data_IF_942562490266
#
_entry.id   IF_942562490266
#
_cell.length_a   1.000
_cell.length_b   1.000
_cell.length_c   1.000
_cell.angle_alpha   90.00
_cell.angle_beta   90.00
_cell.angle_gamma   90.00
#
_symmetry.space_group_name_H-M   'P 1'
#
loop_
_entity.id
_entity.type
_entity.pdbx_description
1 polymer ?
#
# COMPACT_ATOMS: atom_id res chain seq x y z
N UNK A 1 22.63 -14.15 43.75
CA UNK A 1 22.90 -13.66 42.11
C UNK A 1 22.23 -14.85 41.10
N UNK A 2 21.55 -14.73 40.55
CA UNK A 2 21.04 -15.30 39.62
C UNK A 2 19.33 -15.23 39.88
N UNK A 3 19.06 -14.70 38.63
CA UNK A 3 18.97 -15.13 37.03
C UNK A 3 17.40 -15.36 36.25
N UNK A 4 16.75 -15.42 37.11
CA UNK A 4 15.48 -15.35 35.90
C UNK A 4 14.87 -14.64 35.28
N UNK A 5 15.53 -15.36 33.43
CA UNK A 5 15.10 -14.71 32.66
C UNK A 5 13.52 -15.27 32.17
N UNK A 6 12.47 -14.80 32.84
CA UNK A 6 11.19 -15.23 31.96
C UNK A 6 11.32 -14.47 30.58
N UNK A 7 10.84 -15.18 29.36
CA UNK A 7 10.86 -15.11 28.37
C UNK A 7 8.87 -14.52 28.27
N UNK A 8 9.36 -13.17 28.02
CA UNK A 8 8.92 -12.17 26.79
C UNK A 8 8.47 -12.46 25.97
N UNK A 9 8.02 -13.20 25.39
CA UNK A 9 7.36 -13.96 23.77
C UNK A 9 6.84 -12.44 23.50
N UNK A 10 7.55 -11.74 22.25
CA UNK A 10 7.68 -10.31 21.64
C UNK A 10 6.61 -11.26 20.57
N UNK A 11 5.36 -10.72 20.65
CA UNK A 11 4.59 -10.94 18.93
C UNK A 11 5.09 -9.70 18.47
N UNK A 12 6.14 -9.90 17.94
CA UNK A 12 6.43 -8.95 16.23
C UNK A 12 5.45 -9.07 15.47
N UNK A 13 4.90 -8.92 15.54
CA UNK A 13 3.58 -8.83 14.30
C UNK A 13 4.35 -7.55 13.08
N UNK A 14 4.49 -7.91 11.60
CA UNK A 14 5.25 -7.37 10.76
C UNK A 14 4.26 -6.14 10.51
N UNK A 15 4.01 -4.77 11.05
CA UNK A 15 3.70 -3.69 10.61
C UNK A 15 4.25 -3.19 9.37
N UNK A 16 4.40 -3.73 8.12
CA UNK A 16 5.31 -3.16 7.46
C UNK A 16 4.67 -3.67 5.84
N UNK A 17 3.64 -3.31 5.72
CA UNK A 17 2.76 -2.89 4.25
C UNK A 17 2.03 -2.67 3.60
N UNK A 18 2.30 -0.95 4.09
CA UNK A 18 1.50 0.43 4.10
C UNK A 18 1.84 1.73 3.22
N UNK A 19 3.41 1.52 3.41
CA UNK A 19 3.90 2.64 2.84
C UNK A 19 5.61 2.07 2.25
N UNK A 20 5.83 2.54 0.51
CA UNK A 20 6.78 1.58 -0.16
C UNK A 20 6.88 0.51 -0.52
N UNK A 21 5.78 -0.22 -1.49
CA UNK A 21 5.69 -1.42 -1.96
C UNK A 21 5.76 -1.35 -3.30
N UNK A 22 6.03 -1.67 -4.68
CA UNK A 22 7.98 -1.41 -4.86
C UNK A 22 8.81 -2.16 -4.06
N UNK A 23 9.66 -2.94 -4.23
CA UNK A 23 9.58 -4.62 -4.00
C UNK A 23 9.87 -4.69 -3.06
N UNK A 24 9.28 -5.99 -2.22
CA UNK A 24 10.04 -6.30 -1.06
C UNK A 24 9.45 -5.90 0.35
N UNK A 25 9.10 -6.76 1.61
CA UNK A 25 9.18 -8.32 1.80
C UNK A 25 8.20 -8.47 2.55
N UNK A 26 7.79 -9.86 2.68
CA UNK A 26 8.11 -11.32 4.05
C UNK A 26 7.35 -11.48 4.89
N UNK A 27 6.81 -12.22 5.79
CA UNK A 27 7.13 -13.59 5.96
C UNK A 27 6.86 -14.27 6.74
N UNK A 28 6.35 -15.96 7.18
CA UNK A 28 5.98 -16.62 6.86
C UNK A 28 5.14 -18.08 7.72
N UNK A 29 4.33 -18.73 7.09
CA UNK A 29 3.76 -20.27 7.48
C UNK A 29 3.29 -20.46 8.80
N UNK A 30 2.23 -22.28 8.83
CA UNK A 30 2.19 -22.89 8.01
C UNK A 30 1.08 -23.69 8.44
N UNK A 31 -0.24 -24.41 7.64
CA UNK A 31 -0.47 -25.93 7.78
C UNK A 31 -1.80 -25.70 6.82
N UNK A 32 -2.30 -27.15 7.16
CA UNK A 32 -3.01 -27.95 5.77
C UNK A 32 -4.79 -27.96 6.01
N UNK A 33 -5.48 -27.62 5.31
CA UNK A 33 -6.82 -28.04 4.27
C UNK A 33 -8.19 -28.33 5.39
N UNK A 34 -9.11 -28.18 4.73
CA UNK A 34 -9.59 -28.25 3.34
C UNK A 34 -10.59 -27.42 2.99
N UNK A 35 -11.30 -27.66 2.02
CA UNK A 35 -12.57 -27.07 1.16
C UNK A 35 -13.54 -25.96 2.29
N UNK A 36 -14.08 -25.28 1.35
CA UNK A 36 -14.75 -24.70 0.37
C UNK A 36 -15.05 -22.82 0.37
N UNK A 37 -15.18 -22.64 -1.00
CA UNK A 37 -16.12 -21.95 -1.33
C UNK A 37 -15.62 -20.63 -2.31
N UNK A 38 -15.90 -20.95 -3.58
CA UNK A 38 -15.78 -20.28 -5.29
C UNK A 38 -15.37 -18.70 -5.18
N UNK A 39 -15.07 -18.24 -4.49
CA UNK A 39 -15.27 -17.24 -5.20
C UNK A 39 -14.97 -15.91 -6.44
N UNK A 40 -15.80 -16.70 -7.73
CA UNK A 40 -15.21 -15.97 -8.66
C UNK A 40 -16.16 -14.17 -8.93
N UNK A 41 -15.80 -13.42 -9.32
CA UNK A 41 -14.32 -12.92 -9.87
C UNK A 41 -15.02 -11.63 -10.01
N UNK A 42 -13.16 -10.61 -9.56
CA UNK A 42 -13.42 -8.92 -10.08
C UNK A 42 -12.22 -9.10 -11.12
N UNK A 43 -12.52 -7.68 -11.93
CA UNK A 43 -13.83 -6.86 -12.07
C UNK A 43 -13.82 -6.70 -13.88
N UNK A 44 -15.10 -6.63 -13.82
CA UNK A 44 -15.73 -5.44 -14.56
C UNK A 44 -15.57 -4.52 -14.58
N UNK A 45 -16.10 -3.16 -15.13
CA UNK A 45 -14.98 -2.13 -15.50
C UNK A 45 -13.97 -1.29 -14.19
N UNK A 46 -13.44 -0.82 -13.84
CA UNK A 46 -12.19 -0.04 -12.93
C UNK A 46 -13.28 -0.09 -11.33
N UNK A 47 -12.76 -0.82 -10.73
CA UNK A 47 -13.12 -0.92 -9.55
C UNK A 47 -12.92 0.45 -8.77
N UNK A 48 -12.01 0.96 -9.28
CA UNK A 48 -11.58 1.93 -8.62
C UNK A 48 -12.76 3.49 -8.78
N UNK A 49 -13.07 3.65 -10.12
CA UNK A 49 -14.15 4.46 -10.26
C UNK A 49 -15.27 4.12 -9.91
N UNK A 50 -15.86 2.88 -9.35
CA UNK A 50 -16.98 2.85 -8.84
C UNK A 50 -16.57 3.20 -7.20
N UNK A 51 -15.43 3.36 -6.32
CA UNK A 51 -14.92 3.69 -5.11
C UNK A 51 -15.40 4.94 -5.47
N UNK A 52 -14.59 5.73 -6.24
CA UNK A 52 -14.63 7.43 -6.43
C UNK A 52 -16.55 7.74 -6.55
N UNK A 53 -17.00 6.88 -7.02
CA UNK A 53 -18.26 7.21 -7.26
C UNK A 53 -19.06 7.07 -6.30
N UNK A 54 -18.87 5.74 -5.42
CA UNK A 54 -19.60 5.82 -3.90
C UNK A 54 -19.17 6.76 -2.94
N UNK A 55 -17.93 7.29 -3.06
CA UNK A 55 -17.34 7.96 -2.00
C UNK A 55 -17.95 9.19 -2.55
N UNK A 56 -18.57 9.77 -3.37
CA UNK A 56 -18.34 11.20 -4.21
C UNK A 56 -20.48 11.44 -3.96
N UNK A 57 -20.78 10.15 -4.23
CA UNK A 57 -21.94 10.39 -3.27
C UNK A 57 -22.95 10.02 -2.05
N UNK A 58 -21.56 9.27 -1.03
CA UNK A 58 -21.75 9.95 0.26
C UNK A 58 -21.83 8.34 0.77
N UNK A 59 -21.99 7.09 -0.03
CA UNK A 59 -22.44 5.82 0.18
C UNK A 59 -21.38 5.57 1.63
N UNK A 60 -20.33 5.91 1.57
CA UNK A 60 -19.07 5.79 2.51
C UNK A 60 -19.60 6.97 3.88
N UNK A 61 -20.31 7.78 3.99
CA UNK A 61 -20.09 8.49 4.73
C UNK A 61 -20.74 7.89 6.52
N UNK A 62 -21.13 7.02 6.42
CA UNK A 62 -21.68 6.65 7.75
C UNK A 62 -20.27 5.71 8.38
N UNK A 63 -19.72 5.23 7.29
CA UNK A 63 -18.30 4.57 7.37
C UNK A 63 -17.31 5.58 8.34
N UNK A 64 -17.10 6.80 7.21
CA UNK A 64 -15.84 7.15 7.92
C UNK A 64 -16.18 8.33 9.06
N UNK A 65 -17.34 8.58 9.30
CA UNK A 65 -18.41 8.94 10.49
C UNK A 65 -17.93 7.93 11.82
N UNK A 66 -18.15 6.74 11.70
CA UNK A 66 -17.81 5.88 12.63
C UNK A 66 -16.72 5.47 13.16
N UNK A 67 -15.88 6.12 12.03
CA UNK A 67 -14.08 5.53 11.79
C UNK A 67 -13.52 7.09 12.74
N UNK A 68 -14.19 7.62 12.62
CA UNK A 68 -13.70 9.01 13.13
C UNK A 68 -13.79 9.26 14.66
N UNK A 69 -15.52 8.91 14.64
CA UNK A 69 -15.97 8.90 16.12
C UNK A 69 -15.19 7.73 17.27
N UNK A 70 -14.67 6.87 16.53
CA UNK A 70 -13.95 5.55 17.11
C UNK A 70 -12.48 5.99 17.26
N UNK A 71 -11.60 6.82 16.27
CA UNK A 71 -10.74 7.28 16.74
C UNK A 71 -10.39 8.08 17.50
N UNK A 72 -11.63 9.47 17.82
CA UNK A 72 -11.50 10.90 18.74
C UNK A 72 -11.80 9.83 20.05
N UNK A 73 -12.63 8.43 20.32
CA UNK A 73 -13.03 7.73 21.77
C UNK A 73 -11.24 6.95 21.78
N UNK A 74 -10.62 7.02 21.08
CA UNK A 74 -9.07 6.58 20.89
C UNK A 74 -8.19 7.20 21.66
N UNK A 75 -8.02 8.73 20.73
CA UNK A 75 -7.32 9.59 21.47
C UNK A 75 -7.37 10.57 22.60
N UNK A 76 -8.46 10.14 23.24
CA UNK A 76 -9.57 10.71 24.78
C UNK A 76 -8.93 9.47 25.39
N UNK A 77 -8.55 7.97 25.48
CA UNK A 77 -7.80 7.13 26.19
C UNK A 77 -6.51 6.52 25.88
N UNK A 78 -5.77 7.39 24.49
CA UNK A 78 -4.84 6.92 24.17
C UNK A 78 -3.48 8.18 25.35
N UNK A 79 -3.59 7.83 26.19
CA UNK A 79 -2.28 8.99 26.94
C UNK A 79 -1.40 8.45 26.60
N UNK A 80 -1.17 7.26 25.65
CA UNK A 80 0.54 7.09 25.56
C UNK A 80 0.89 6.38 23.89
N UNK A 81 1.85 7.79 23.83
CA UNK A 81 2.78 7.68 22.32
C UNK A 81 2.99 6.11 21.94
N UNK A 82 2.85 5.36 22.19
CA UNK A 82 3.60 3.85 21.69
C UNK A 82 3.84 3.75 20.66
N UNK A 83 2.60 4.05 19.90
CA UNK A 83 2.34 3.62 18.73
C UNK A 83 2.98 4.88 17.67
N UNK A 84 3.06 5.95 17.97
CA UNK A 84 3.71 6.85 17.50
C UNK A 84 5.01 6.79 17.71
N UNK A 85 5.48 5.86 19.11
CA UNK A 85 7.02 5.70 19.12
C UNK A 85 7.53 4.60 18.23
N UNK A 86 6.85 3.56 18.00
CA UNK A 86 6.70 2.44 16.94
C UNK A 86 6.94 2.89 15.33
N UNK A 87 6.38 3.70 15.43
CA UNK A 87 5.88 4.72 13.79
C UNK A 87 7.65 5.36 13.68
N UNK A 88 8.18 5.74 15.06
CA UNK A 88 9.29 6.68 14.85
C UNK A 88 10.78 5.51 14.92
N UNK A 89 10.45 4.49 15.55
CA UNK A 89 11.84 3.32 15.32
C UNK A 89 11.46 2.92 13.78
N UNK A 90 10.46 2.16 13.70
CA UNK A 90 10.35 1.87 11.93
C UNK A 90 10.95 3.14 11.17
N UNK A 91 10.74 4.16 11.14
CA UNK A 91 10.87 5.65 10.59
C UNK A 91 12.78 5.70 10.25
N UNK A 92 13.21 5.50 11.59
CA UNK A 92 14.42 5.38 11.80
C UNK A 92 15.54 4.39 10.77
N UNK A 93 14.63 3.17 10.91
CA UNK A 93 15.78 1.94 10.03
C UNK A 93 15.90 1.85 8.82
N UNK A 94 14.76 2.79 8.00
CA UNK A 94 14.84 2.88 6.54
C UNK A 94 16.19 4.20 6.57
N UNK A 95 16.72 4.81 7.15
CA UNK A 95 17.42 5.92 7.16
C UNK A 95 19.17 5.60 6.90
N UNK A 96 19.36 3.81 7.18
CA UNK A 96 20.58 3.84 7.62
C UNK A 96 20.78 2.80 7.02
N UNK A 97 20.25 2.20 5.34
CA UNK A 97 20.63 1.40 4.60
C UNK A 97 21.50 1.89 3.35
N UNK A 98 22.47 1.39 3.46
CA UNK A 98 23.72 1.23 2.68
C UNK A 98 23.39 1.23 1.03
N UNK A 99 24.00 2.69 0.99
CA UNK A 99 23.38 3.03 -0.25
C UNK A 99 23.89 2.35 -1.83
N UNK A 100 25.06 2.15 -1.70
CA UNK A 100 25.90 1.43 -2.57
C UNK A 100 25.30 0.25 -3.11
N UNK A 101 25.12 -0.55 -1.83
CA UNK A 101 24.23 -1.99 -2.49
C UNK A 101 22.80 -1.89 -2.69
N UNK A 102 22.57 -0.77 -2.72
CA UNK A 102 20.83 -0.53 -2.86
C UNK A 102 21.17 -0.22 -4.35
N UNK A 103 21.97 0.37 -5.60
CA UNK A 103 21.98 1.08 -6.80
C UNK A 103 22.24 0.02 -7.48
N UNK A 104 22.91 -0.90 -6.99
CA UNK A 104 23.08 -2.07 -8.46
C UNK A 104 21.50 -2.93 -8.03
N UNK A 105 21.66 -3.10 -6.70
CA UNK A 105 20.00 -4.09 -6.71
C UNK A 105 19.12 -3.62 -7.22
N UNK A 106 18.53 -2.56 -7.28
CA UNK A 106 17.64 -1.58 -8.02
C UNK A 106 17.81 -1.45 -9.54
N UNK A 107 18.76 -1.51 -9.98
CA UNK A 107 19.00 -1.71 -11.56
C UNK A 107 18.73 -2.91 -12.16
N UNK A 108 18.93 -3.56 -11.57
CA UNK A 108 18.49 -5.43 -11.42
C UNK A 108 17.33 -5.82 -11.47
N UNK A 109 16.49 -5.29 -10.42
CA UNK A 109 15.27 -5.31 -10.07
C UNK A 109 14.12 -4.64 -10.85
N UNK A 110 14.80 -3.11 -11.21
CA UNK A 110 14.09 -2.27 -11.81
C UNK A 110 14.36 -3.17 -13.87
N UNK A 111 15.06 -3.96 -13.78
CA UNK A 111 15.18 -4.25 -15.36
C UNK A 111 14.28 -6.10 -15.10
N UNK A 112 14.21 -6.73 -14.15
CA UNK A 112 13.27 -7.49 -14.00
C UNK A 112 11.69 -7.06 -14.04
N UNK A 113 11.72 -5.97 -13.82
CA UNK A 113 10.26 -5.25 -13.66
C UNK A 113 9.74 -4.90 -14.98
N UNK A 114 10.73 -4.24 -15.75
CA UNK A 114 10.62 -4.03 -17.17
C UNK A 114 10.44 -4.92 -18.04
N UNK A 115 10.94 -6.61 -17.99
CA UNK A 115 11.21 -7.65 -18.48
C UNK A 115 9.87 -7.95 -18.11
N UNK A 116 9.01 -8.28 -16.79
CA UNK A 116 7.45 -8.56 -16.63
C UNK A 116 6.89 -7.99 -17.57
N UNK A 117 6.83 -6.62 -17.25
CA UNK A 117 5.69 -5.46 -17.91
C UNK A 117 5.78 -6.10 -19.51
N UNK A 118 6.73 -6.22 -20.16
CA UNK A 118 6.90 -6.62 -21.52
C UNK A 118 6.07 -7.38 -22.02
N UNK A 119 6.42 -8.99 -21.09
CA UNK A 119 5.81 -10.09 -21.38
C UNK A 119 4.31 -10.09 -21.02
N UNK A 120 4.03 -9.15 -20.14
CA UNK A 120 2.37 -8.86 -19.56
C UNK A 120 1.63 -7.99 -20.59
N UNK A 121 2.60 -7.33 -21.40
CA UNK A 121 1.75 -6.20 -22.25
C UNK A 121 1.90 -7.21 -23.82
N UNK A 122 3.21 -7.96 -24.02
CA UNK A 122 2.75 -8.77 -25.22
C UNK A 122 1.44 -10.15 -24.99
N UNK A 123 1.54 -10.68 -24.24
CA UNK A 123 0.12 -11.32 -23.54
C UNK A 123 -0.99 -10.54 -23.49
N UNK A 124 -0.93 -9.13 -23.04
CA UNK A 124 -2.09 -8.46 -23.33
C UNK A 124 -2.86 -7.74 -24.16
N UNK A 125 -1.27 -7.66 -25.52
CA UNK A 125 -1.89 -7.60 -27.03
C UNK A 125 -2.46 -8.97 -28.05
N UNK A 126 -1.86 -9.86 -27.37
CA UNK A 126 -2.43 -11.30 -27.46
C UNK A 126 -4.07 -11.72 -27.41
N UNK A 127 -4.37 -11.45 -26.36
CA UNK A 127 -5.56 -11.63 -25.55
C UNK A 127 -6.33 -10.55 -24.91
N UNK A 128 -6.96 -9.47 -26.39
CA UNK A 128 -7.58 -8.15 -26.15
C UNK A 128 -8.91 -8.25 -25.29
N UNK A 129 -9.57 -9.82 -25.20
CA UNK A 129 -10.85 -9.21 -25.06
C UNK A 129 -10.99 -9.43 -23.10
N UNK A 130 -10.05 -9.65 -23.04
CA UNK A 130 -9.96 -10.45 -21.22
C UNK A 130 -10.24 -9.41 -20.35
N UNK A 131 -11.26 -9.31 -19.53
CA UNK A 131 -11.51 -7.60 -18.95
C UNK A 131 -10.15 -7.07 -18.31
N UNK A 132 -9.41 -7.86 -17.70
CA UNK A 132 -8.09 -8.01 -16.84
C UNK A 132 -6.85 -7.36 -17.85
N UNK A 133 -6.94 -7.41 -19.23
CA UNK A 133 -5.91 -7.11 -19.86
C UNK A 133 -5.98 -5.75 -19.98
N UNK A 134 -7.02 -5.10 -19.92
CA UNK A 134 -7.51 -3.51 -20.33
C UNK A 134 -6.28 -2.72 -18.83
N UNK A 135 -6.88 -3.55 -17.54
CA UNK A 135 -6.32 -2.94 -16.70
C UNK A 135 -4.93 -3.18 -16.30
N UNK A 136 -4.36 -3.83 -16.90
CA UNK A 136 -2.80 -4.67 -16.94
C UNK A 136 -1.97 -3.64 -17.58
N UNK A 137 -2.81 -3.56 -18.80
CA UNK A 137 -1.67 -2.00 -19.39
C UNK A 137 -2.07 -1.13 -19.09
N UNK A 138 -3.15 -0.71 -18.16
CA UNK A 138 -3.48 1.18 -17.58
C UNK A 138 -2.18 0.97 -16.28
N UNK A 139 -2.03 -0.15 -15.57
CA UNK A 139 -1.15 -0.78 -14.30
C UNK A 139 0.30 -0.12 -14.98
N UNK A 140 0.84 -0.86 -16.37
CA UNK A 140 2.00 -0.93 -16.95
C UNK A 140 2.52 0.61 -17.29
N UNK A 141 1.40 0.83 -18.08
CA UNK A 141 1.62 2.56 -18.99
C UNK A 141 1.24 3.70 -18.14
N UNK A 142 0.96 3.70 -16.81
CA UNK A 142 0.82 4.30 -15.41
C UNK A 142 2.67 4.70 -14.96
N UNK A 143 3.10 5.90 -15.81
CA UNK A 143 4.17 6.71 -15.38
C UNK A 143 3.92 7.94 -14.79
N UNK A 144 3.96 7.91 -13.73
CA UNK A 144 3.92 9.50 -12.87
C UNK A 144 4.79 10.30 -13.97
N UNK A 145 4.72 11.56 -14.36
CA UNK A 145 5.41 12.87 -14.49
C UNK A 145 6.51 12.82 -13.80
N UNK A 146 7.25 13.34 -13.45
CA UNK A 146 8.33 14.32 -12.29
C UNK A 146 7.83 14.52 -11.54
N UNK A 147 6.68 15.95 -11.63
CA UNK A 147 5.97 16.74 -10.86
C UNK A 147 4.90 15.71 -9.72
N UNK A 148 4.35 14.55 -10.96
CA UNK A 148 3.40 14.06 -10.02
C UNK A 148 4.45 12.66 -9.27
N UNK A 149 5.24 12.46 -9.59
CA UNK A 149 6.05 12.13 -8.64
C UNK A 149 6.72 12.17 -7.24
N UNK A 150 7.07 14.04 -7.58
CA UNK A 150 7.78 14.58 -6.45
C UNK A 150 6.38 14.83 -5.34
N UNK A 151 5.20 15.09 -6.06
CA UNK A 151 4.16 14.90 -5.04
C UNK A 151 3.56 13.93 -4.76
N UNK A 152 3.94 12.59 -4.97
CA UNK A 152 3.89 10.99 -4.21
C UNK A 152 4.64 11.22 -3.54
N UNK A 153 6.03 11.77 -3.59
CA UNK A 153 7.42 11.60 -2.49
C UNK A 153 7.08 12.62 -1.29
N UNK A 154 6.61 13.42 -1.49
CA UNK A 154 6.43 14.69 -0.31
C UNK A 154 5.39 13.72 0.42
N UNK A 155 4.29 13.16 0.09
CA UNK A 155 3.42 12.77 0.72
C UNK A 155 4.09 11.48 1.46
N UNK A 156 4.88 10.94 0.81
CA UNK A 156 5.34 9.71 1.44
C UNK A 156 6.38 9.92 2.77
N UNK A 157 7.29 11.61 2.68
CA UNK A 157 7.75 11.88 3.42
C UNK A 157 6.69 12.18 4.59
N UNK A 158 5.90 12.65 4.54
CA UNK A 158 4.45 13.01 5.78
C UNK A 158 4.11 11.50 6.59
N UNK A 159 4.51 10.15 5.62
CA UNK A 159 4.59 9.13 6.76
C UNK A 159 5.57 8.94 7.69
N UNK A 160 7.04 9.45 7.12
CA UNK A 160 8.22 9.26 8.15
C UNK A 160 8.31 10.24 9.22
N UNK A 161 7.45 11.24 9.59
CA UNK A 161 7.14 12.62 10.44
C UNK A 161 6.56 12.31 11.44
N UNK A 162 6.22 12.62 12.20
CA UNK A 162 6.16 13.03 13.65
C UNK A 162 5.76 14.34 14.53
N UNK A 163 4.82 14.29 14.86
CA UNK A 163 3.89 16.07 15.20
C UNK A 163 4.62 16.42 16.14
N UNK A 164 5.14 17.65 15.36
CA UNK A 164 6.26 18.60 15.70
C UNK A 164 7.80 18.54 14.60
N UNK A 165 7.73 17.31 13.98
CA UNK A 165 9.03 17.56 12.72
C UNK A 165 8.92 18.55 11.75
N UNK A 166 7.00 19.15 11.21
CA UNK A 166 6.83 19.69 10.42
C UNK A 166 7.96 21.01 10.53
N UNK A 167 8.50 22.04 9.83
CA UNK A 167 8.94 22.96 9.33
C UNK A 167 8.10 24.36 9.33
N UNK A 168 6.95 24.18 9.25
CA UNK A 168 5.70 24.95 9.24
C UNK A 168 4.28 24.48 9.88
N UNK A 169 3.60 25.48 10.70
CA UNK A 169 2.42 25.01 10.95
C UNK A 169 1.35 24.17 10.18
N UNK A 170 1.42 24.24 8.98
CA UNK A 170 1.04 23.66 8.00
C UNK A 170 1.55 22.25 7.54
N UNK A 171 2.64 22.24 7.46
CA UNK A 171 3.33 20.69 7.54
C UNK A 171 2.79 19.76 8.96
N UNK A 172 3.07 20.52 10.17
CA UNK A 172 2.54 19.33 11.22
C UNK A 172 1.09 19.37 11.31
N UNK A 173 0.34 20.05 10.22
CA UNK A 173 -1.42 19.85 10.18
C UNK A 173 -1.14 18.60 9.36
N UNK A 174 -0.30 18.74 8.46
CA UNK A 174 -0.30 17.10 7.31
C UNK A 174 -0.23 16.19 7.86
N UNK A 175 1.05 15.77 8.49
CA UNK A 175 1.27 15.08 9.79
C UNK A 175 0.38 14.74 10.33
N UNK A 176 -0.30 15.65 11.42
CA UNK A 176 -1.26 15.11 11.80
C UNK A 176 -2.68 14.36 11.40
N UNK A 177 -2.98 14.76 9.94
CA UNK A 177 -3.94 14.18 9.37
C UNK A 177 -3.63 12.94 8.58
N UNK A 178 -1.73 12.90 8.54
CA UNK A 178 -1.49 11.94 8.04
C UNK A 178 -1.52 10.66 9.21
N UNK A 179 -1.00 10.92 9.95
CA UNK A 179 -1.19 10.19 11.33
C UNK A 179 -2.36 9.54 11.65
N UNK A 180 -3.58 10.44 11.85
CA UNK A 180 -4.87 10.31 12.01
C UNK A 180 -5.05 8.82 11.28
N UNK A 181 -5.00 9.12 9.80
CA UNK A 181 -5.61 7.82 8.57
C UNK A 181 -4.91 6.98 8.68
N UNK A 182 -3.65 6.69 9.68
CA UNK A 182 -2.45 5.54 9.49
C UNK A 182 -3.23 4.97 10.73
N UNK A 183 -3.36 5.79 11.81
CA UNK A 183 -4.08 4.87 12.83
C UNK A 183 -5.46 4.30 12.19
N UNK A 184 -6.31 4.70 11.97
CA UNK A 184 -7.86 4.12 10.93
C UNK A 184 -7.60 3.44 10.12
N UNK A 185 -6.14 3.04 9.32
CA UNK A 185 -5.79 1.92 8.17
C UNK A 185 -6.10 0.72 9.15
N UNK A 186 -4.71 0.90 10.18
CA UNK A 186 -4.01 -0.27 11.02
C UNK A 186 -5.46 -1.16 11.61
N UNK A 187 -6.30 0.03 12.10
CA UNK A 187 -7.93 -1.13 12.88
C UNK A 187 -8.25 -1.40 11.81
N UNK A 188 -7.92 -0.67 9.87
CA UNK A 188 -8.98 -2.04 9.30
C UNK A 188 -8.36 -2.90 8.75
N UNK A 189 -6.94 -3.36 9.43
CA UNK A 189 -5.90 -3.96 8.96
C UNK A 189 -6.13 -5.05 10.16
N UNK A 190 -5.88 -4.90 11.16
CA UNK A 190 -6.46 -5.41 12.50
C UNK A 190 -7.40 -6.25 11.92
N UNK A 191 -8.84 -5.51 11.57
CA UNK A 191 -10.17 -6.30 11.36
C UNK A 191 -9.85 -7.97 9.95
N UNK A 192 -9.46 -7.01 9.07
CA UNK A 192 -9.01 -7.78 7.99
C UNK A 192 -8.17 -9.41 8.43
N UNK A 193 -7.22 -9.07 9.39
CA UNK A 193 -6.18 -10.16 9.50
C UNK A 193 -7.03 -10.78 10.99
N UNK A 194 -7.97 -9.98 11.46
CA UNK A 194 -8.68 -11.26 12.31
C UNK A 194 -9.97 -12.16 12.17
N UNK A 195 -9.88 -11.70 10.11
CA UNK A 195 -11.38 -12.67 9.40
C UNK A 195 -12.15 -11.26 9.59
N UNK A 196 -12.68 -10.26 9.93
CA UNK A 196 -13.93 -10.29 10.15
C UNK A 196 -14.48 -8.90 9.09
N UNK A 197 -13.84 -9.06 8.18
CA UNK A 197 -13.60 -8.11 7.19
C UNK A 197 -13.29 -8.97 5.55
N UNK A 198 -13.93 -8.78 4.74
CA UNK A 198 -13.81 -9.32 3.53
C UNK A 198 -12.78 -8.44 2.91
N UNK A 199 -11.64 -9.51 2.36
CA UNK A 199 -10.98 -8.79 1.24
C UNK A 199 -11.34 -7.22 0.63
N UNK A 200 -12.94 -7.45 -0.48
CA UNK A 200 -12.99 -6.66 -1.38
C UNK A 200 -13.67 -5.41 -0.51
N UNK A 201 -14.76 -5.78 0.97
CA UNK A 201 -14.49 -4.82 1.75
C UNK A 201 -13.40 -3.99 2.34
N UNK A 202 -12.36 -4.26 2.37
CA UNK A 202 -11.18 -3.85 3.18
C UNK A 202 -10.28 -3.21 1.76
N UNK A 203 -10.15 -3.52 1.01
CA UNK A 203 -9.72 -2.82 0.02
C UNK A 203 -10.50 -1.80 -0.26
N UNK A 204 -11.68 -1.69 -0.62
CA UNK A 204 -13.02 0.00 -0.62
C UNK A 204 -12.93 0.42 0.57
N UNK A 205 -13.09 0.07 1.73
CA UNK A 205 -12.44 0.87 3.21
C UNK A 205 -11.04 1.34 3.08
N UNK A 206 -10.20 0.86 2.68
CA UNK A 206 -8.77 1.53 2.75
C UNK A 206 -8.96 2.57 1.51
N UNK A 207 -9.17 1.74 0.06
CA UNK A 207 -8.92 2.91 -0.58
C UNK A 207 -9.96 4.36 -0.10
N UNK A 208 -10.87 4.24 0.46
CA UNK A 208 -12.06 5.47 0.69
C UNK A 208 -11.35 6.11 1.70
N UNK A 209 -10.76 5.25 3.33
CA UNK A 209 -9.75 6.25 3.79
C UNK A 209 -8.82 7.31 3.35
N UNK A 210 -8.22 6.64 2.54
CA UNK A 210 -7.04 7.37 1.58
C UNK A 210 -7.42 8.37 1.26
N UNK A 211 -8.70 8.34 0.13
CA UNK A 211 -9.24 10.03 -0.81
C UNK A 211 -9.96 10.52 0.51
N UNK A 212 -9.74 10.57 1.89
CA UNK A 212 -10.91 11.40 2.86
C UNK A 212 -9.73 11.33 3.50
N UNK A 213 -8.75 11.08 3.10
CA UNK A 213 -7.23 11.71 3.77
C UNK A 213 -6.37 12.74 2.84
N UNK A 214 -6.54 12.89 1.88
CA UNK A 214 -6.34 13.56 0.59
C UNK A 214 -7.49 14.44 0.59
N UNK A 215 -8.84 14.69 1.00
CA UNK A 215 -9.55 15.75 0.84
C UNK A 215 -9.67 16.53 1.82
N UNK A 216 -8.74 15.94 3.13
CA UNK A 216 -8.41 16.64 4.62
C UNK A 216 -7.41 17.14 4.28
N UNK A 217 -6.16 16.83 3.63
CA UNK A 217 -5.20 17.73 3.46
C UNK A 217 -5.39 19.00 2.22
N UNK A 218 -6.09 18.44 1.31
CA UNK A 218 -6.55 19.58 0.72
C UNK A 218 -7.09 20.77 1.21
N UNK A 219 -8.02 20.72 2.47
CA UNK A 219 -8.98 21.69 2.76
C UNK A 219 -7.74 22.30 3.93
N UNK A 220 -6.81 21.79 4.56
CA UNK A 220 -5.85 22.31 5.30
C UNK A 220 -4.83 23.12 4.32
N UNK A 221 -4.53 23.08 2.97
CA UNK A 221 -3.78 23.63 2.41
C UNK A 221 -4.90 24.76 1.67
N UNK A 222 -5.93 25.33 2.00
CA UNK A 222 -6.82 26.06 1.16
C UNK A 222 -6.19 27.61 1.76
N UNK A 223 -5.47 27.79 2.83
CA UNK A 223 -5.41 28.99 3.40
C UNK A 223 -4.36 29.80 1.98
N UNK A 224 -4.62 31.12 2.90
CA UNK A 224 -3.73 32.11 1.65
C UNK A 224 -2.31 32.06 2.21
N UNK A 225 -1.68 31.96 3.21
CA UNK A 225 -0.28 31.89 3.92
C UNK A 225 0.42 30.45 3.70
N UNK A 226 -0.19 29.71 2.56
CA UNK A 226 0.11 27.96 2.21
C UNK A 226 1.12 28.31 1.52
N UNK A 227 2.45 27.46 1.24
CA UNK A 227 3.68 27.81 0.61
C UNK A 227 2.62 26.84 -0.88
N UNK A 228 2.89 27.86 -1.73
CA UNK A 228 1.86 27.43 -3.09
C UNK A 228 2.83 26.22 -3.30
N UNK A 229 3.97 25.21 -3.27
CA UNK A 229 4.59 24.20 -4.12
C UNK A 229 3.95 23.31 -3.17
N UNK A 230 3.88 23.24 -1.63
CA UNK A 230 2.94 21.96 -0.44
C UNK A 230 1.67 22.14 -1.07
N UNK A 231 0.43 23.42 -1.70
CA UNK A 231 -0.68 23.47 -2.09
C UNK A 231 -0.30 22.57 -3.37
N UNK A 232 0.39 22.66 -4.27
CA UNK A 232 0.54 21.97 -5.77
C UNK A 232 0.93 20.77 -5.35
N UNK A 233 1.86 20.29 -4.44
CA UNK A 233 2.09 18.77 -4.25
C UNK A 233 0.66 18.14 -3.70
N UNK A 234 -0.55 18.70 -2.78
CA UNK A 234 -1.36 18.03 -2.17
C UNK A 234 -2.20 17.90 -3.87
N UNK A 235 -2.70 18.40 -4.10
CA UNK A 235 -3.82 18.77 -5.34
C UNK A 235 -3.30 17.97 -6.15
N UNK A 236 -2.11 17.83 -6.55
CA UNK A 236 -1.32 16.90 -7.69
C UNK A 236 -1.50 15.45 -7.55
N UNK A 237 -0.97 15.27 -6.31
CA UNK A 237 -1.29 13.99 -5.37
C UNK A 237 -2.89 13.53 -5.69
N UNK A 238 -3.84 14.04 -5.02
CA UNK A 238 -5.12 13.46 -4.63
C UNK A 238 -5.87 13.15 -6.15
N UNK A 239 -5.45 14.02 -7.65
CA UNK A 239 -5.69 14.28 -8.56
C UNK A 239 -4.89 12.33 -9.44
N UNK A 240 -4.08 11.88 -9.07
CA UNK A 240 -3.51 11.27 -9.95
C UNK A 240 -3.80 9.65 -8.54
N UNK A 241 -3.80 10.41 -7.28
CA UNK A 241 -4.18 8.85 -6.67
C UNK A 241 -5.09 7.91 -6.98
N UNK A 242 -6.23 7.74 -7.26
CA UNK A 242 -7.17 6.89 -7.58
C UNK A 242 -6.31 6.15 -9.11
N UNK A 243 -5.58 6.72 -10.18
CA UNK A 243 -4.53 5.79 -10.94
C UNK A 243 -3.73 4.72 -10.35
N UNK A 244 -2.90 5.60 -9.09
CA UNK A 244 -2.00 4.35 -8.16
C UNK A 244 -3.20 3.60 -7.63
N UNK A 245 -3.80 3.53 -7.18
CA UNK A 245 -4.65 2.82 -6.40
C UNK A 245 -4.97 1.48 -7.68
N UNK A 246 -5.43 2.11 -8.53
CA UNK A 246 -5.90 1.32 -9.23
C UNK A 246 -4.75 0.32 -10.01
N UNK A 247 -3.97 0.54 -9.91
CA UNK A 247 -2.34 0.14 -10.53
C UNK A 247 -1.58 -1.12 -9.10
N UNK A 248 -1.79 -0.29 -8.21
CA UNK A 248 -1.94 -0.90 -7.18
C UNK A 248 -2.67 -1.79 -7.11
N UNK A 249 -3.80 -1.82 -7.07
CA UNK A 249 -5.20 -3.74 -6.87
C UNK A 249 -4.49 -4.39 -7.92
N UNK A 250 -4.94 -3.77 -9.52
CA UNK A 250 -3.98 -4.82 -10.38
C UNK A 250 -3.01 -5.48 -10.20
N UNK A 251 -2.00 -5.21 -9.67
CA UNK A 251 -0.68 -5.34 -8.95
C UNK A 251 -0.70 -6.61 -8.27
N UNK A 252 -1.54 -6.14 -7.15
CA UNK A 252 -1.67 -7.41 -5.95
C UNK A 252 -2.82 -8.39 -6.49
N UNK A 253 -3.24 -8.33 -7.59
CA UNK A 253 -4.79 -9.35 -8.28
C UNK A 253 -3.81 -10.31 -8.69
N UNK A 254 -2.62 -9.90 -9.86
CA UNK A 254 -1.80 -10.55 -10.51
C UNK A 254 -0.20 -11.15 -9.58
N UNK A 255 -0.12 -10.94 -8.43
CA UNK A 255 0.41 -11.44 -7.08
C UNK A 255 -0.06 -12.57 -6.46
N UNK A 256 -1.84 -12.47 -6.07
CA UNK A 256 -2.35 -13.22 -5.36
C UNK A 256 -2.61 -14.44 -6.82
N UNK A 257 -2.78 -14.16 -8.14
CA UNK A 257 -3.11 -15.38 -8.80
C UNK A 257 -1.73 -16.16 -8.92
N UNK A 258 -0.41 -15.35 -8.85
CA UNK A 258 0.93 -15.97 -8.93
C UNK A 258 1.10 -16.67 -7.72
N UNK A 259 0.65 -16.46 -6.63
CA UNK A 259 0.99 -17.08 -5.02
C UNK A 259 -0.17 -18.44 -5.09
N UNK A 260 -1.19 -18.34 -6.09
CA UNK A 260 -2.13 -19.16 -5.83
C UNK A 260 -3.19 -18.96 -4.89
N UNK A 261 -3.30 -17.69 -4.28
CA UNK A 261 -4.13 -17.25 -3.15
C UNK A 261 -5.77 -16.81 -3.90
N UNK A 262 -5.61 -16.35 -5.34
CA UNK A 262 -6.39 -16.29 -6.02
C UNK A 262 -6.64 -17.44 -7.45
N UNK A 263 -7.73 -18.40 -7.91
CA UNK A 263 -7.56 -19.06 -8.87
C UNK A 263 -7.94 -18.29 -10.13
N UNK A 264 -7.57 -18.31 -11.15
CA UNK A 264 -7.36 -18.06 -11.98
C UNK A 264 -8.21 -18.25 -12.88
N UNK A 265 -9.47 -17.79 -13.53
CA UNK A 265 -10.89 -17.84 -13.86
C UNK A 265 -10.95 -18.44 -15.62
N UNK A 266 -9.95 -18.12 -16.46
CA UNK A 266 -9.94 -18.33 -17.42
C UNK A 266 -8.41 -18.60 -17.76
N UNK A 267 -7.94 -19.29 -19.44
CA UNK A 267 -6.42 -19.31 -19.98
C UNK A 267 -6.31 -17.98 -19.98
N UNK A 268 -6.08 -17.31 -20.43
CA UNK A 268 -5.57 -15.81 -19.74
C UNK A 268 -5.08 -14.98 -18.63
N UNK A 269 -5.73 -15.56 -17.63
CA UNK A 269 -5.20 -15.35 -16.21
C UNK A 269 -4.46 -16.72 -15.74
N UNK A 270 -4.11 -17.48 -16.28
CA UNK A 270 -3.14 -18.44 -16.35
C UNK A 270 -2.17 -18.39 -17.11
N UNK A 271 -2.08 -17.88 -17.64
CA UNK A 271 -0.77 -16.96 -18.52
C UNK A 271 -0.42 -15.93 -17.69
N UNK A 272 -1.20 -14.98 -17.58
CA UNK A 272 -0.74 -14.15 -16.29
C UNK A 272 0.44 -13.99 -15.38
N UNK A 273 -0.81 -15.48 -14.63
CA UNK A 273 0.17 -15.97 -13.56
C UNK A 273 1.23 -16.50 -13.51
N UNK A 274 1.49 -17.71 -14.70
CA UNK A 274 3.30 -18.05 -15.40
C UNK A 274 3.80 -16.45 -15.28
N UNK A 275 3.54 -15.97 -16.12
CA UNK A 275 4.53 -14.80 -16.11
C UNK A 275 5.32 -14.53 -14.91
N UNK A 276 3.94 -14.04 -14.07
CA UNK A 276 4.48 -13.30 -12.74
C UNK A 276 4.84 -14.38 -11.86
N UNK A 277 4.70 -15.13 -11.57
CA UNK A 277 5.60 -16.34 -10.78
C UNK A 277 6.90 -16.09 -11.05
N UNK A 278 7.34 -16.66 -12.89
CA UNK A 278 8.68 -17.11 -13.14
C UNK A 278 9.50 -15.46 -13.33
N UNK A 279 8.94 -14.01 -13.03
CA UNK A 279 9.24 -13.15 -12.45
C UNK A 279 9.83 -12.70 -10.78
N UNK A 280 8.74 -12.87 -10.55
CA UNK A 280 8.28 -13.18 -8.63
C UNK A 280 9.56 -14.19 -8.13
N UNK A 281 9.89 -15.65 -8.82
CA UNK A 281 11.49 -16.21 -7.65
C UNK A 281 12.74 -15.51 -8.19
N UNK A 282 12.61 -14.89 -10.18
CA UNK A 282 13.94 -14.30 -9.82
C UNK A 282 14.09 -13.46 -8.82
N UNK A 283 13.04 -12.30 -8.90
CA UNK A 283 13.20 -11.06 -7.88
C UNK A 283 13.56 -11.75 -6.69
N UNK A 284 12.80 -12.71 -5.93
CA UNK A 284 13.20 -13.19 -4.87
C UNK A 284 14.77 -13.57 -4.83
N UNK A 285 15.16 -14.58 -5.81
CA UNK A 285 16.95 -14.60 -5.81
C UNK A 285 17.86 -14.05 -6.13
N UNK A 286 17.04 -12.76 -6.64
CA UNK A 286 18.16 -11.28 -6.51
C UNK A 286 18.22 -10.79 -5.38
N UNK A 287 16.97 -10.81 -4.46
CA UNK A 287 17.04 -10.26 -3.10
C UNK A 287 17.81 -10.81 -2.52
N UNK A 288 17.55 -12.58 -2.57
CA UNK A 288 18.82 -13.53 -1.63
C UNK A 288 20.37 -13.16 -1.88
N UNK A 289 20.80 -12.45 -3.04
CA UNK A 289 22.32 -12.84 -3.17
C UNK A 289 22.83 -10.98 -2.62
N UNK A 290 21.79 -10.21 -2.37
CA UNK A 290 22.41 -9.00 -1.66
C UNK A 290 21.73 -8.76 -0.52
N UNK A 291 20.93 -9.69 0.72
CA UNK A 291 20.47 -9.66 1.51
C UNK A 291 20.40 -11.37 2.10
N UNK A 292 21.51 -11.92 2.28
CA UNK A 292 22.18 -13.02 2.84
C UNK A 292 21.75 -12.91 4.19
N UNK A 293 21.77 -12.30 4.75
CA UNK A 293 21.48 -12.35 7.02
C UNK A 293 20.37 -12.28 7.07
N UNK A 294 19.25 -11.61 6.46
CA UNK A 294 17.66 -11.65 6.88
C UNK A 294 16.79 -12.92 6.90
N UNK A 295 17.33 -14.06 6.74
CA UNK A 295 16.79 -15.46 6.91
C UNK A 295 17.16 -16.26 7.93
N UNK A 296 17.57 -15.73 8.67
CA UNK A 296 17.94 -16.73 9.94
C UNK A 296 17.27 -16.56 11.40
#
# INVERSE_FOLDING_TARGET
>A
MAGDRRMKKFLLLPMIMTALVLPGFAQPQDKQHPQTETVQAPPEPKFIDEILNSYQSGEYDSFLQSVHEKYQDATDKWEYNHLLEERKKLSSVVQDFDADKTSEFKKKMTALHEAENRELVELCLSEPNCPLTREVKEMIFFTPSQHEQESLDYLATLNWKFKGDGKTLIENKLIAIDTEFWLKTLALDVLATQNQLDEMTYLKKRAVLQLEKLKQMELAVQGQDVDPKIKGYITTAKKIYPQVQAAGITRKFLHDLATNRVQPANATQEKMKEVVAKYHDKQQKLASEYFPEEQK
#
